data_IF_713814093508
#
_entry.id   IF_713814093508
#
_cell.length_a   1.000
_cell.length_b   1.000
_cell.length_c   1.000
_cell.angle_alpha   90.00
_cell.angle_beta   90.00
_cell.angle_gamma   90.00
#
_symmetry.space_group_name_H-M   'P 1'
#
loop_
_entity.id
_entity.type
_entity.pdbx_description
1 polymer ?
#
# COMPACT_ATOMS: atom_id res chain seq x y z
N UNK A 1 76.14 3.52 -11.58
CA UNK A 1 75.50 2.69 -11.36
C UNK A 1 74.09 3.39 -11.30
N UNK A 2 73.06 3.29 -12.32
CA UNK A 2 71.95 4.06 -12.13
C UNK A 2 70.96 2.76 -11.92
N UNK A 3 70.05 2.53 -10.90
CA UNK A 3 69.02 2.28 -10.78
C UNK A 3 67.71 2.84 -10.37
N UNK A 4 67.18 2.49 -11.61
CA UNK A 4 65.53 3.27 -11.36
C UNK A 4 64.46 1.97 -11.62
N UNK A 5 63.32 2.84 -11.07
CA UNK A 5 62.33 2.13 -11.58
C UNK A 5 61.58 1.14 -10.71
N UNK A 6 60.27 0.83 -10.64
CA UNK A 6 59.19 1.86 -10.40
C UNK A 6 58.37 1.42 -9.34
N UNK A 7 57.91 3.39 -9.11
CA UNK A 7 56.73 3.38 -8.01
C UNK A 7 55.51 2.54 -8.47
N UNK A 8 54.82 1.47 -7.92
CA UNK A 8 53.70 0.70 -8.08
C UNK A 8 52.79 2.02 -7.56
N UNK A 9 52.03 2.77 -8.44
CA UNK A 9 50.64 3.63 -7.87
C UNK A 9 49.71 2.86 -7.79
N UNK A 10 49.55 1.98 -6.40
CA UNK A 10 48.19 1.80 -5.81
C UNK A 10 47.34 3.04 -6.68
N UNK A 11 46.34 3.11 -7.26
CA UNK A 11 45.54 3.87 -7.91
C UNK A 11 43.63 3.13 -7.45
N UNK A 12 43.12 3.15 -6.62
CA UNK A 12 42.08 2.95 -6.66
C UNK A 12 41.05 2.71 -7.97
N UNK A 13 40.69 1.51 -8.09
CA UNK A 13 39.38 1.17 -8.69
C UNK A 13 38.21 0.58 -8.16
N UNK A 14 38.27 1.25 -6.71
CA UNK A 14 37.08 0.55 -5.80
C UNK A 14 35.96 1.97 -5.82
N UNK A 15 36.13 3.22 -6.82
CA UNK A 15 35.16 4.43 -6.21
C UNK A 15 34.47 4.40 -7.40
N UNK A 16 34.62 3.57 -8.39
CA UNK A 16 33.99 3.48 -9.70
C UNK A 16 32.42 2.48 -9.82
N UNK A 17 32.61 1.61 -8.85
CA UNK A 17 31.44 0.33 -8.52
C UNK A 17 30.54 1.34 -7.59
N UNK A 18 30.89 1.68 -6.51
CA UNK A 18 30.15 2.68 -5.36
C UNK A 18 29.04 3.46 -6.08
N UNK A 19 29.40 4.33 -6.88
CA UNK A 19 28.86 5.90 -7.55
C UNK A 19 27.50 5.11 -8.10
N UNK A 20 27.84 3.71 -9.07
CA UNK A 20 26.70 3.54 -10.49
C UNK A 20 25.64 3.02 -9.08
N UNK A 21 26.12 1.54 -8.17
CA UNK A 21 25.36 1.34 -7.35
C UNK A 21 24.44 2.21 -6.48
N UNK A 22 25.00 3.29 -6.08
CA UNK A 22 24.14 4.29 -5.62
C UNK A 22 22.92 4.60 -6.69
N UNK A 23 23.78 5.15 -8.01
CA UNK A 23 22.48 5.52 -8.96
C UNK A 23 21.51 4.98 -9.20
N UNK A 24 21.88 3.32 -9.08
CA UNK A 24 21.07 2.37 -9.89
C UNK A 24 19.86 1.91 -8.37
N UNK A 25 20.46 2.14 -7.11
CA UNK A 25 19.38 2.21 -6.01
C UNK A 25 18.43 3.37 -6.43
N UNK A 26 18.77 4.56 -6.05
CA UNK A 26 17.94 5.71 -6.17
C UNK A 26 16.98 5.66 -7.84
N UNK A 27 17.57 5.13 -8.86
CA UNK A 27 16.50 4.98 -10.04
C UNK A 27 15.57 3.62 -9.58
N UNK A 28 16.37 2.96 -8.91
CA UNK A 28 14.89 1.65 -8.66
C UNK A 28 13.67 2.02 -7.36
N UNK A 29 14.11 2.81 -6.59
CA UNK A 29 13.42 3.43 -5.64
C UNK A 29 12.42 4.39 -6.05
N UNK A 30 13.16 5.01 -7.14
CA UNK A 30 11.87 6.14 -8.32
C UNK A 30 10.92 5.26 -8.91
N UNK A 31 11.51 4.53 -9.53
CA UNK A 31 10.72 3.01 -10.40
C UNK A 31 9.68 2.80 -9.38
N UNK A 32 10.12 2.17 -8.57
CA UNK A 32 9.34 1.56 -7.32
C UNK A 32 7.94 2.41 -6.71
N UNK A 33 7.98 3.81 -6.81
CA UNK A 33 7.10 5.02 -6.60
C UNK A 33 6.60 5.29 -7.88
N UNK A 34 6.94 4.94 -8.65
CA UNK A 34 6.34 5.81 -10.10
C UNK A 34 5.16 4.58 -10.31
N UNK A 35 6.03 3.09 -10.02
CA UNK A 35 4.83 1.77 -10.25
C UNK A 35 3.65 2.21 -8.86
N UNK A 36 3.98 2.33 -7.60
CA UNK A 36 3.09 2.71 -6.46
C UNK A 36 1.69 3.48 -7.37
N UNK A 37 2.14 4.58 -7.14
CA UNK A 37 1.31 5.59 -7.82
C UNK A 37 0.81 5.30 -9.13
N UNK A 38 0.95 4.32 -10.05
CA UNK A 38 0.40 3.96 -11.76
C UNK A 38 -0.92 3.07 -10.79
N UNK A 39 -0.65 2.16 -9.77
CA UNK A 39 -1.57 1.22 -9.16
C UNK A 39 -2.68 2.14 -8.25
N UNK A 40 -2.22 3.35 -8.07
CA UNK A 40 -2.93 4.06 -7.50
C UNK A 40 -4.04 4.59 -8.20
N UNK A 41 -3.66 4.63 -9.49
CA UNK A 41 -4.92 5.31 -10.45
C UNK A 41 -6.01 4.64 -10.80
N UNK A 42 -6.02 3.29 -10.77
CA UNK A 42 -7.03 2.59 -10.74
C UNK A 42 -8.32 2.99 -9.72
N UNK A 43 -7.44 3.72 -8.04
CA UNK A 43 -8.20 3.57 -7.07
C UNK A 43 -9.25 5.17 -6.94
N UNK A 44 -10.06 4.76 -7.48
CA UNK A 44 -10.91 6.34 -7.03
C UNK A 44 -11.74 6.92 -5.78
N UNK A 45 -11.31 7.07 -5.05
CA UNK A 45 -12.03 7.36 -3.44
C UNK A 45 -12.45 6.12 -2.79
N UNK A 46 -13.69 5.49 -3.74
CA UNK A 46 -14.13 4.11 -2.87
C UNK A 46 -14.71 3.34 -3.38
N UNK A 47 -14.54 3.49 -5.07
CA UNK A 47 -14.30 2.50 -6.70
C UNK A 47 -13.26 2.23 -6.69
N UNK A 48 -12.81 1.41 -7.48
CA UNK A 48 -11.98 1.00 -8.18
C UNK A 48 -12.02 0.41 -10.02
N UNK A 49 -11.59 0.68 -10.75
CA UNK A 49 -11.53 0.36 -12.03
C UNK A 49 -10.98 -1.21 -12.28
N UNK A 50 -12.11 -1.94 -12.43
CA UNK A 50 -11.26 -3.43 -12.55
C UNK A 50 -11.46 -3.93 -13.94
N UNK A 51 -12.09 -3.26 -15.03
CA UNK A 51 -11.46 -3.47 -16.28
C UNK A 51 -10.86 -2.92 -16.94
N UNK A 52 -10.43 -1.93 -16.41
CA UNK A 52 -9.35 -1.17 -16.77
C UNK A 52 -8.13 -1.46 -16.27
N UNK A 53 -7.93 -1.86 -14.96
CA UNK A 53 -6.81 -2.86 -13.83
C UNK A 53 -6.96 -3.92 -14.61
N UNK A 54 -7.79 -4.83 -15.36
CA UNK A 54 -8.04 -5.95 -16.06
C UNK A 54 -6.88 -5.84 -17.60
N UNK A 55 -7.29 -4.91 -18.41
CA UNK A 55 -6.51 -4.71 -19.50
C UNK A 55 -5.00 -4.58 -19.50
N UNK A 56 -4.71 -3.58 -18.20
CA UNK A 56 -3.45 -2.81 -18.26
C UNK A 56 -2.69 -4.95 -17.32
N UNK A 57 -3.04 -5.28 -16.98
CA UNK A 57 -2.74 -6.64 -15.80
C UNK A 57 -1.62 -6.87 -16.58
N UNK A 58 -0.89 -7.33 -17.89
CA UNK A 58 -0.05 -8.13 -18.33
C UNK A 58 1.44 -7.21 -18.19
N UNK A 59 1.16 -5.49 -18.67
CA UNK A 59 1.71 -4.51 -19.06
C UNK A 59 2.58 -4.17 -17.35
N UNK A 60 1.41 -3.83 -16.41
CA UNK A 60 1.60 -3.77 -15.03
C UNK A 60 2.60 -5.42 -14.45
N UNK A 61 2.36 -6.67 -14.54
CA UNK A 61 3.39 -7.29 -14.42
C UNK A 61 5.15 -7.73 -15.17
N UNK A 62 4.52 -6.77 -16.53
CA UNK A 62 5.64 -6.96 -17.18
C UNK A 62 7.07 -5.52 -16.43
N UNK A 63 6.13 -4.41 -16.09
CA UNK A 63 6.81 -3.45 -14.87
C UNK A 63 7.31 -4.21 -14.29
N UNK A 64 6.67 -4.63 -13.36
CA UNK A 64 6.72 -4.88 -12.06
C UNK A 64 8.36 -6.23 -11.74
N UNK A 65 8.58 -6.92 -12.92
CA UNK A 65 9.14 -7.77 -13.21
C UNK A 65 10.64 -7.04 -14.30
N UNK A 66 10.44 -6.14 -14.47
CA UNK A 66 11.61 -4.95 -15.54
C UNK A 66 12.19 -4.18 -13.86
N UNK A 67 11.58 -4.16 -12.95
CA UNK A 67 11.96 -3.08 -11.80
C UNK A 67 12.76 -3.74 -10.59
N UNK A 68 12.25 -5.29 -10.85
CA UNK A 68 12.77 -6.38 -9.95
C UNK A 68 14.34 -6.27 -10.63
N UNK A 69 14.69 -6.44 -12.39
CA UNK A 69 15.97 -6.83 -12.80
C UNK A 69 16.84 -5.87 -12.75
N UNK A 70 16.43 -4.68 -11.70
CA UNK A 70 17.39 -3.16 -11.75
C UNK A 70 17.48 -2.88 -10.48
N UNK A 71 17.10 -4.01 -9.72
CA UNK A 71 17.53 -4.24 -8.51
C UNK A 71 19.09 -4.37 -8.05
N UNK A 72 19.76 -3.64 -7.26
CA UNK A 72 21.66 -3.40 -7.21
C UNK A 72 21.80 -5.13 -6.47
N UNK A 73 22.93 -5.41 -6.74
CA UNK A 73 23.51 -6.87 -6.02
C UNK A 73 23.65 -6.37 -4.47
N UNK A 74 23.82 -5.70 -4.00
CA UNK A 74 23.93 -5.02 -2.67
C UNK A 74 22.54 -3.94 -1.94
N UNK A 75 21.74 -3.99 -2.44
CA UNK A 75 20.45 -3.27 -1.97
C UNK A 75 20.77 -2.95 -0.26
N UNK A 76 19.97 -2.09 -0.17
CA UNK A 76 19.31 -1.19 1.44
C UNK A 76 18.38 -1.59 1.69
N UNK A 77 18.45 -2.21 3.26
CA UNK A 77 16.99 -2.78 3.72
C UNK A 77 15.85 -2.19 3.59
N UNK A 78 16.04 -0.69 3.43
CA UNK A 78 14.48 0.18 2.81
C UNK A 78 14.24 -0.35 1.64
N UNK A 79 15.42 -0.28 0.46
CA UNK A 79 15.15 -0.45 -0.65
C UNK A 79 14.28 -2.07 -0.66
N UNK A 80 14.79 -2.80 -0.04
CA UNK A 80 13.99 -4.15 -0.08
C UNK A 80 12.68 -4.17 0.91
N UNK A 81 12.77 -3.30 1.76
CA UNK A 81 11.07 -3.19 2.14
C UNK A 81 10.49 -2.08 1.49
N UNK A 82 10.75 -1.30 0.83
CA UNK A 82 9.89 -1.10 -0.44
C UNK A 82 9.17 -1.60 -1.37
N UNK A 83 10.10 -2.45 -2.36
CA UNK A 83 9.88 -3.23 -2.84
C UNK A 83 9.28 -4.67 -2.33
N UNK A 84 9.06 -5.24 -0.97
CA UNK A 84 7.96 -5.89 -0.68
C UNK A 84 7.11 -5.82 -0.41
N UNK A 85 6.78 -4.60 -0.40
CA UNK A 85 5.72 -3.57 -0.10
C UNK A 85 4.59 -3.40 -1.63
N UNK A 86 5.64 -2.49 -2.57
CA UNK A 86 5.12 -2.81 -3.22
C UNK A 86 4.72 -4.03 -4.05
N UNK A 87 5.37 -5.10 -4.68
CA UNK A 87 5.01 -6.23 -4.62
C UNK A 87 3.34 -7.18 -3.55
N UNK A 88 3.53 -6.57 -2.26
CA UNK A 88 2.20 -7.08 -1.71
C UNK A 88 0.83 -5.98 -2.09
N UNK A 89 1.48 -4.75 -2.40
CA UNK A 89 0.04 -4.08 -2.77
C UNK A 89 -0.64 -4.80 -4.67
N UNK A 90 0.83 -4.90 -4.82
CA UNK A 90 0.57 -5.13 -6.78
C UNK A 90 -0.92 -6.72 -6.90
N UNK A 91 0.11 -7.82 -5.94
CA UNK A 91 -0.57 -9.08 -5.60
C UNK A 91 -1.65 -9.19 -4.63
N UNK A 92 -1.54 -8.02 -3.96
CA UNK A 92 -3.29 -8.07 -3.43
C UNK A 92 -4.22 -7.29 -4.24
N UNK A 93 -4.00 -6.35 -4.87
CA UNK A 93 -4.96 -5.71 -6.02
C UNK A 93 -5.62 -6.81 -7.18
N UNK A 94 -4.52 -7.96 -7.73
CA UNK A 94 -4.67 -9.03 -8.16
C UNK A 94 -5.68 -10.24 -7.47
N UNK A 95 -5.24 -10.25 -6.30
CA UNK A 95 -6.49 -10.66 -5.84
C UNK A 95 -7.52 -10.58 -5.72
N UNK A 96 -7.61 -9.23 -5.38
CA UNK A 96 -8.90 -8.66 -5.11
C UNK A 96 -9.89 -8.49 -6.56
N UNK A 97 -8.61 -8.20 -7.19
CA UNK A 97 -9.76 -8.10 -8.68
C UNK A 97 -10.12 -10.06 -9.17
N UNK A 98 -10.07 -10.95 -8.32
CA UNK A 98 -10.40 -11.85 -9.19
C UNK A 98 -11.23 -12.61 -8.00
N UNK A 99 -11.79 -11.82 -6.32
CA UNK A 99 -12.81 -11.51 -5.35
C UNK A 99 -13.59 -11.42 -5.91
N UNK A 100 -13.03 -9.98 -6.35
CA UNK A 100 -14.40 -9.23 -6.93
C UNK A 100 -14.98 -9.65 -8.64
N UNK A 101 -14.77 -10.58 -9.45
CA UNK A 101 -15.14 -11.11 -10.26
C UNK A 101 -16.08 -12.32 -9.41
N UNK A 102 -15.42 -13.24 -8.22
CA UNK A 102 -16.30 -13.96 -7.74
C UNK A 102 -16.83 -13.75 -7.08
N UNK A 103 -17.62 -11.77 -7.12
CA UNK A 103 -18.69 -11.50 -6.26
C UNK A 103 -19.60 -10.37 -7.32
N UNK A 104 -19.04 -10.89 -8.45
CA UNK A 104 -19.80 -9.48 -9.35
C UNK A 104 -21.07 -9.79 -9.24
N UNK A 105 -21.78 -11.21 -8.99
CA UNK A 105 -22.91 -11.69 -9.41
C UNK A 105 -23.64 -11.19 -8.11
N UNK A 106 -23.99 -10.60 -7.23
CA UNK A 106 -24.35 -10.81 -5.40
C UNK A 106 -25.38 -11.92 -6.04
N UNK A 107 -25.44 -13.41 -5.16
CA UNK A 107 -26.64 -14.11 -5.68
C UNK A 107 -27.23 -13.69 -3.37
N UNK A 108 -25.96 -12.88 -2.59
CA UNK A 108 -26.34 -12.58 -1.46
C UNK A 108 -25.95 -11.41 -1.09
N UNK A 109 -26.54 -10.69 0.78
CA UNK A 109 -26.04 -9.65 1.19
C UNK A 109 -24.73 -9.96 1.85
N UNK A 110 -23.73 -11.20 1.31
CA UNK A 110 -22.32 -10.96 2.17
C UNK A 110 -21.50 -10.94 0.96
N UNK A 111 -22.23 -11.45 -0.17
CA UNK A 111 -21.13 -11.14 -1.42
C UNK A 111 -21.14 -9.75 -1.73
N UNK A 112 -21.73 -8.67 -1.14
CA UNK A 112 -22.06 -7.22 -1.76
C UNK A 112 -21.23 -6.50 -0.81
N UNK A 113 -21.62 -6.78 0.65
CA UNK A 113 -20.80 -6.37 1.92
C UNK A 113 -18.90 -6.50 1.40
N UNK A 114 -18.64 -8.24 1.22
CA UNK A 114 -17.73 -8.29 0.90
C UNK A 114 -16.94 -7.43 -0.41
N UNK A 115 -17.49 -7.24 -1.17
CA UNK A 115 -17.10 -6.32 -2.35
C UNK A 115 -16.84 -4.66 -2.10
N UNK A 116 -17.86 -4.59 -0.90
CA UNK A 116 -17.37 -2.79 -0.26
C UNK A 116 -16.15 -2.97 1.00
N UNK A 117 -16.26 -4.23 1.61
CA UNK A 117 -14.82 -4.46 2.09
C UNK A 117 -13.55 -4.33 1.31
N UNK A 118 -13.65 -5.02 0.08
CA UNK A 118 -12.35 -4.81 -0.78
C UNK A 118 -12.19 -3.86 -1.44
N UNK A 119 -13.22 -2.78 -1.50
CA UNK A 119 -13.15 -1.57 -2.37
C UNK A 119 -12.56 -0.52 -0.75
N UNK A 120 -13.13 -0.70 0.15
CA UNK A 120 -12.26 0.03 1.48
C UNK A 120 -11.18 -0.25 1.29
N UNK A 121 -10.73 -1.31 1.49
CA UNK A 121 -9.06 -2.08 1.76
C UNK A 121 -8.06 -1.18 0.76
N UNK A 122 -8.61 -1.32 -0.85
CA UNK A 122 -8.04 -0.80 -1.77
C UNK A 122 -7.68 1.15 -1.27
N UNK A 123 -8.99 1.55 -1.24
CA UNK A 123 -9.07 2.70 -0.99
C UNK A 123 -7.52 3.41 0.54
N UNK A 124 -8.41 2.23 1.30
CA UNK A 124 -6.70 2.37 2.36
C UNK A 124 -5.41 2.23 1.61
N UNK A 125 -4.95 1.74 1.46
CA UNK A 125 -3.83 1.36 0.28
C UNK A 125 -3.69 2.81 -0.12
N UNK A 126 -4.49 3.54 -1.70
CA UNK A 126 -4.20 4.74 -1.63
C UNK A 126 -3.65 5.51 -0.94
N UNK A 127 -4.13 5.50 0.45
CA UNK A 127 -3.49 6.46 1.29
C UNK A 127 -2.21 6.30 2.08
N UNK A 128 -1.60 5.20 1.56
CA UNK A 128 -0.33 4.80 1.70
C UNK A 128 1.00 5.28 0.93
N UNK A 129 2.20 5.48 1.01
CA UNK A 129 3.20 6.06 0.14
C UNK A 129 3.79 4.50 0.17
N UNK A 130 4.78 4.43 -1.11
CA UNK A 130 5.61 3.55 -1.46
C UNK A 130 6.66 2.49 -0.55
N UNK A 131 6.80 2.93 0.57
CA UNK A 131 7.35 2.93 1.60
C UNK A 131 6.16 2.18 2.34
N UNK A 132 4.39 1.78 2.53
CA UNK A 132 3.74 1.72 2.88
C UNK A 132 3.48 2.24 4.27
N UNK A 133 3.83 3.56 4.41
CA UNK A 133 3.42 4.28 5.52
C UNK A 133 2.31 5.46 5.02
N UNK A 134 1.93 5.93 5.73
CA UNK A 134 0.54 6.87 5.77
C UNK A 134 1.32 7.89 4.88
N UNK A 135 0.70 8.25 3.83
CA UNK A 135 0.84 9.40 3.39
C UNK A 135 0.55 10.50 3.69
N UNK A 136 0.89 11.74 4.45
CA UNK A 136 0.13 12.64 5.71
C UNK A 136 0.42 13.67 4.92
N UNK A 137 1.39 13.73 3.58
CA UNK A 137 1.67 15.08 2.55
C UNK A 137 0.72 14.93 1.52
N UNK A 138 -0.43 13.92 1.15
CA UNK A 138 -1.40 13.72 0.07
C UNK A 138 -2.04 14.76 0.79
N UNK A 139 -2.78 15.37 -0.16
CA UNK A 139 -3.91 16.50 -0.67
C UNK A 139 -5.35 15.79 0.18
N UNK A 140 -5.87 16.00 1.53
CA UNK A 140 -6.69 15.92 1.49
C UNK A 140 -6.77 14.24 2.58
N UNK A 141 -5.80 13.86 2.96
CA UNK A 141 -5.30 12.80 3.53
C UNK A 141 -6.43 12.46 4.50
N UNK A 142 -6.25 13.61 5.89
CA UNK A 142 -7.07 13.67 6.88
C UNK A 142 -8.91 13.25 6.75
N UNK A 143 -9.24 13.97 5.55
CA UNK A 143 -10.60 13.73 5.10
C UNK A 143 -10.73 12.44 4.81
N UNK A 144 -9.90 11.86 3.78
CA UNK A 144 -10.16 10.97 3.10
C UNK A 144 -10.03 9.52 4.73
N UNK A 145 -9.27 9.95 5.78
CA UNK A 145 -9.27 8.72 6.71
C UNK A 145 -10.35 8.83 7.73
N UNK A 146 -11.15 10.25 7.86
CA UNK A 146 -12.09 10.11 8.70
C UNK A 146 -13.57 9.69 7.44
N UNK A 147 -13.71 10.04 6.03
CA UNK A 147 -14.31 9.35 5.23
C UNK A 147 -14.22 7.56 5.47
N UNK A 148 -13.20 7.38 4.88
CA UNK A 148 -13.39 5.44 4.96
C UNK A 148 -13.53 5.07 6.42
N UNK A 149 -13.18 5.77 7.66
CA UNK A 149 -13.72 5.34 8.79
C UNK A 149 -15.31 5.61 8.74
N UNK A 150 -15.64 6.47 8.47
CA UNK A 150 -17.18 6.27 8.53
C UNK A 150 -17.38 5.30 7.71
N UNK A 151 -17.06 4.92 6.93
CA UNK A 151 -17.82 3.79 5.75
C UNK A 151 -17.44 2.61 6.36
N UNK A 152 -16.40 2.02 7.22
CA UNK A 152 -15.92 1.06 7.73
C UNK A 152 -16.96 0.80 8.60
N UNK A 153 -17.08 1.90 9.67
CA UNK A 153 -18.31 1.58 10.86
C UNK A 153 -20.10 1.08 10.14
N UNK A 154 -20.05 1.80 9.14
CA UNK A 154 -21.48 1.77 8.45
C UNK A 154 -21.34 0.16 8.12
N UNK A 155 -20.39 -0.50 7.63
CA UNK A 155 -20.49 -1.96 6.89
C UNK A 155 -19.84 -2.94 7.73
N UNK A 156 -19.61 -2.69 9.49
CA UNK A 156 -19.11 -3.62 10.25
C UNK A 156 -20.97 -3.57 10.83
N UNK A 157 -21.66 -2.28 10.74
CA UNK A 157 -22.99 -2.56 11.67
C UNK A 157 -23.72 -3.27 10.37
N UNK A 158 -23.84 -3.57 9.35
CA UNK A 158 -24.68 -3.64 8.16
C UNK A 158 -23.92 -5.24 8.32
N UNK A 159 -22.94 -5.81 8.65
CA UNK A 159 -22.52 -6.85 8.97
C UNK A 159 -22.83 -7.92 9.68
N UNK A 160 -22.89 -7.11 10.93
CA UNK A 160 -23.40 -7.27 12.79
C UNK A 160 -24.79 -7.46 12.00
N UNK A 161 -25.36 -6.89 11.82
CA UNK A 161 -27.49 -7.13 11.36
C UNK A 161 -27.54 -8.03 10.70
N UNK A 162 -26.70 -8.57 9.75
CA UNK A 162 -26.81 -9.88 8.56
C UNK A 162 -26.50 -10.87 9.20
N UNK A 163 -25.55 -11.14 10.13
CA UNK A 163 -24.79 -12.35 11.09
C UNK A 163 -26.28 -12.87 12.37
N UNK A 164 -27.10 -11.36 13.04
CA UNK A 164 -28.30 -11.65 13.68
C UNK A 164 -29.27 -12.14 13.16
N UNK A 165 -29.74 -11.81 11.63
CA UNK A 165 -30.64 -12.06 11.14
C UNK A 165 -30.62 -13.68 11.02
N UNK A 166 -31.87 -14.22 11.50
CA UNK A 166 -31.80 -15.77 10.80
C UNK A 166 -32.16 -16.62 9.59
N UNK A 167 -31.62 -15.39 8.50
CA UNK A 167 -31.42 -16.02 7.02
C UNK A 167 -30.29 -16.36 6.67
N UNK A 168 -29.47 -16.76 7.33
CA UNK A 168 -28.25 -17.10 7.58
C UNK A 168 -28.11 -18.51 7.31
N UNK A 169 -29.52 -19.37 8.22
CA UNK A 169 -29.08 -20.89 7.85
C UNK A 169 -29.94 -21.26 6.55
N UNK A 170 -30.36 -20.15 5.85
CA UNK A 170 -30.44 -20.91 4.29
C UNK A 170 -29.20 -20.56 2.92
N UNK A 171 -28.16 -20.37 3.27
CA UNK A 171 -27.32 -20.02 2.21
C UNK A 171 -25.71 -20.23 3.38
N UNK A 172 -26.05 -20.93 4.23
CA UNK A 172 -24.61 -21.21 5.40
C UNK A 172 -23.06 -21.08 3.96
N UNK A 173 -23.68 -22.27 3.40
CA UNK A 173 -22.32 -23.21 2.49
C UNK A 173 -21.99 -21.92 1.75
N UNK A 174 -22.76 -20.64 0.96
CA UNK A 174 -22.69 -19.91 -0.23
C UNK A 174 -22.17 -18.50 0.60
N UNK A 175 -22.31 -18.51 1.92
CA UNK A 175 -21.89 -17.35 2.60
C UNK A 175 -20.83 -17.54 3.43
N UNK A 176 -20.42 -18.30 3.34
CA UNK A 176 -18.93 -18.82 4.57
C UNK A 176 -17.67 -18.00 4.07
N UNK A 177 -17.77 -18.38 2.52
CA UNK A 177 -16.59 -17.70 1.66
C UNK A 177 -16.60 -16.41 2.02
N UNK A 178 -17.31 -15.91 1.59
CA UNK A 178 -17.61 -14.32 1.72
C UNK A 178 -17.35 -13.26 3.12
N UNK A 179 -18.11 -14.19 3.87
CA UNK A 179 -17.85 -13.84 5.33
C UNK A 179 -16.28 -14.02 5.40
N UNK A 180 -15.80 -15.11 5.44
CA UNK A 180 -14.18 -15.36 5.77
C UNK A 180 -13.64 -14.01 5.20
N UNK A 181 -13.82 -13.76 3.92
CA UNK A 181 -12.92 -12.30 3.05
C UNK A 181 -13.53 -11.12 3.89
N UNK A 182 -14.72 -11.23 4.22
CA UNK A 182 -15.32 -9.98 5.12
C UNK A 182 -14.42 -9.80 6.67
N UNK A 183 -14.51 -10.42 7.03
CA UNK A 183 -13.93 -10.45 8.59
C UNK A 183 -12.34 -10.48 8.19
N UNK A 184 -11.50 -10.98 7.68
CA UNK A 184 -9.85 -10.52 6.99
C UNK A 184 -10.01 -9.43 6.62
N UNK A 185 -10.58 -8.81 5.87
CA UNK A 185 -10.82 -7.56 4.79
C UNK A 185 -11.05 -6.66 6.14
N UNK A 186 -12.03 -6.49 7.11
CA UNK A 186 -12.06 -6.12 8.31
C UNK A 186 -11.19 -5.62 8.96
N UNK A 187 -10.57 -6.70 9.86
CA UNK A 187 -9.17 -6.63 10.30
C UNK A 187 -8.44 -5.72 9.64
N UNK A 188 -7.83 -6.05 8.37
CA UNK A 188 -6.99 -5.06 7.59
C UNK A 188 -7.11 -3.42 8.01
N UNK A 189 -8.43 -3.47 7.86
CA UNK A 189 -8.83 -2.17 7.73
C UNK A 189 -9.09 -1.74 8.72
N UNK A 190 -9.07 -1.98 10.21
CA UNK A 190 -9.13 -1.83 11.33
C UNK A 190 -7.85 -1.15 11.50
N UNK A 191 -6.78 -2.15 11.13
CA UNK A 191 -5.02 -2.45 11.82
C UNK A 191 -5.00 -0.88 10.89
N UNK A 192 -4.98 -0.56 9.57
CA UNK A 192 -4.63 0.35 9.16
C UNK A 192 -5.18 1.74 9.22
N UNK A 193 -6.57 1.75 9.81
CA UNK A 193 -7.00 3.00 10.39
C UNK A 193 -6.62 3.27 11.67
N UNK A 194 -6.34 2.74 12.78
CA UNK A 194 -5.81 2.68 13.76
C UNK A 194 -4.00 3.48 14.07
N UNK A 195 -3.41 2.57 12.24
CA UNK A 195 -2.12 3.47 12.17
C UNK A 195 -2.19 5.01 11.99
N UNK A 196 -3.46 4.75 10.77
CA UNK A 196 -3.36 6.58 10.13
C UNK A 196 -3.75 7.29 11.19
N UNK A 197 -4.58 6.75 12.48
CA UNK A 197 -5.34 8.09 13.18
C UNK A 197 -4.09 8.29 14.44
N UNK A 198 -3.12 7.32 14.61
CA UNK A 198 -2.35 7.37 15.83
C UNK A 198 -1.08 8.57 14.78
N UNK A 199 -0.90 8.70 13.95
CA UNK A 199 0.12 9.55 12.84
C UNK A 199 -0.81 11.25 13.50
N UNK A 200 -1.98 11.03 13.63
CA UNK A 200 -2.77 12.42 14.02
C UNK A 200 -2.30 12.92 14.64
N UNK A 201 -2.38 12.13 15.91
CA UNK A 201 -2.62 12.15 17.63
C UNK A 201 -1.34 12.82 17.60
N UNK A 202 -0.32 12.38 17.14
CA UNK A 202 1.21 12.32 17.07
C UNK A 202 1.60 13.74 16.63
N UNK A 203 0.96 14.07 15.47
CA UNK A 203 1.23 15.46 14.72
C UNK A 203 0.49 16.69 15.63
N UNK A 204 -0.50 16.45 16.29
CA UNK A 204 -1.44 17.50 16.95
C UNK A 204 -0.43 17.82 18.16
N UNK A 205 0.22 16.48 18.64
CA UNK A 205 0.55 16.73 19.79
C UNK A 205 2.10 17.19 20.00
N UNK A 206 2.86 17.22 18.53
CA UNK A 206 3.96 18.10 18.57
C UNK A 206 3.58 19.66 18.13
N UNK A 207 2.56 20.10 17.32
CA UNK A 207 2.17 20.96 17.35
C UNK A 207 1.65 22.06 18.44
N UNK A 208 0.98 21.26 19.69
CA UNK A 208 0.53 21.97 20.58
C UNK A 208 2.15 21.96 21.24
N UNK A 209 2.60 20.96 21.55
CA UNK A 209 4.04 21.25 22.24
C UNK A 209 5.09 22.39 21.93
N UNK A 210 5.27 22.65 20.77
CA UNK A 210 5.83 23.89 20.12
C UNK A 210 5.42 25.06 19.71
N UNK A 211 4.03 25.52 19.87
CA UNK A 211 3.58 26.35 20.33
C UNK A 211 3.85 26.88 21.72
N UNK A 212 3.42 25.86 22.77
CA UNK A 212 3.75 26.42 24.15
C UNK A 212 5.02 26.44 24.33
N UNK A 213 6.41 25.98 23.76
CA UNK A 213 7.66 26.73 23.89
C UNK A 213 7.72 27.77 22.95
N UNK A 214 6.73 28.07 22.35
CA UNK A 214 7.30 29.54 21.65
C UNK A 214 6.64 30.87 22.55
N UNK A 215 5.42 30.25 23.13
CA UNK A 215 5.11 30.93 23.88
C UNK A 215 5.52 31.76 25.13
N UNK A 216 6.41 30.99 25.59
CA UNK A 216 7.34 30.92 27.04
C UNK A 216 8.76 31.53 26.65
N UNK A 217 9.07 31.83 25.73
CA UNK A 217 10.26 32.82 24.91
C UNK A 217 9.89 34.14 24.64
N UNK A 218 8.47 34.37 24.51
CA UNK A 218 8.35 35.98 24.42
C UNK A 218 7.98 36.27 25.49
#
# INVERSE_FOLDING_TARGET
MVSSGIGLNKRTFADSDADSDSEQARVTEENLNNFIEDLKVYIHKATFDFERFRMDLDHLQVTCEAIDSHIPAAPSESLLAQQRYVHEVFETIKQDLALARKFSNPKNRFHLLATQMLLLNLSLISLRDSYGMPNTEMKGFKDRVFYLQNIMRRLETAFSDLVYYREFLKYEDLAMPARAVYTQLLESAKKSLEEFMSVFLKQEYVKENTDVEKEIQT
#
